data_IF_566938551447
#
_entry.id   IF_566938551447
#
_cell.length_a   1.000
_cell.length_b   1.000
_cell.length_c   1.000
_cell.angle_alpha   90.00
_cell.angle_beta   90.00
_cell.angle_gamma   90.00
#
_symmetry.space_group_name_H-M   'P 1'
#
loop_
_entity.id
_entity.type
_entity.pdbx_description
1 polymer ?
#
# COMPACT_ATOMS: atom_id res chain seq x y z
N UNK A 1 0.78 -4.29 2.49
CA UNK A 1 0.36 -2.76 2.85
C UNK A 1 1.04 -2.19 2.42
N UNK A 2 2.96 -1.86 2.52
CA UNK A 2 3.57 -0.43 1.89
C UNK A 2 3.88 -1.59 0.43
N UNK A 3 4.03 -2.91 -0.55
CA UNK A 3 4.47 -3.16 -1.18
C UNK A 3 2.89 -2.84 -2.64
N UNK A 4 1.62 -3.03 -2.08
CA UNK A 4 0.22 -2.65 -2.37
C UNK A 4 0.17 -1.13 -2.51
N UNK A 5 0.81 -0.65 -1.66
CA UNK A 5 0.87 1.24 -1.66
C UNK A 5 1.40 1.40 -2.42
N UNK A 6 2.65 1.13 -3.07
CA UNK A 6 3.61 1.19 -3.54
C UNK A 6 3.34 0.90 -5.38
N UNK A 7 2.85 -0.81 -5.63
CA UNK A 7 1.86 -0.33 -6.71
C UNK A 7 1.03 0.20 -6.78
N UNK A 8 -0.13 0.59 -5.73
CA UNK A 8 -1.27 1.70 -6.04
C UNK A 8 -0.54 2.70 -6.70
N UNK A 9 0.40 3.30 -6.48
CA UNK A 9 0.89 4.53 -6.32
C UNK A 9 1.63 5.23 -8.09
N UNK A 10 2.64 3.70 -7.90
CA UNK A 10 3.08 3.63 -9.91
C UNK A 10 2.44 3.52 -10.25
N UNK A 11 1.06 2.89 -9.99
CA UNK A 11 -0.05 2.51 -11.34
C UNK A 11 -0.48 3.70 -11.53
N UNK A 12 -0.92 4.19 -10.68
CA UNK A 12 -1.73 5.92 -10.91
C UNK A 12 -0.86 7.10 -11.08
N UNK A 13 0.79 7.09 -10.79
CA UNK A 13 1.70 7.96 -12.11
C UNK A 13 1.46 7.57 -13.07
N UNK A 14 1.66 6.14 -13.58
CA UNK A 14 1.51 5.93 -15.13
C UNK A 14 0.15 6.56 -15.74
N UNK A 15 -0.61 6.43 -14.69
CA UNK A 15 -2.29 6.67 -15.46
C UNK A 15 -2.17 8.29 -15.59
N UNK A 16 -1.63 9.25 -14.50
CA UNK A 16 -1.67 10.55 -14.73
C UNK A 16 -1.14 11.06 -16.02
N UNK A 17 0.41 10.10 -16.10
CA UNK A 17 1.20 10.76 -17.11
C UNK A 17 0.60 10.34 -18.56
N UNK A 18 0.04 9.25 -18.65
CA UNK A 18 -0.74 8.88 -20.09
C UNK A 18 -1.65 9.69 -20.32
N UNK A 19 -2.64 9.97 -19.16
CA UNK A 19 -3.75 11.20 -19.79
C UNK A 19 -3.15 12.54 -20.01
N UNK A 20 -2.17 12.98 -18.96
CA UNK A 20 -1.74 13.81 -19.69
C UNK A 20 -1.26 14.15 -21.05
N UNK A 21 -0.74 13.04 -21.78
CA UNK A 21 -0.04 12.75 -23.31
C UNK A 21 -1.44 12.44 -24.15
N UNK A 22 -2.34 11.94 -23.79
CA UNK A 22 -3.34 12.02 -24.13
C UNK A 22 -4.37 13.71 -24.46
N UNK A 23 -4.71 14.48 -23.33
CA UNK A 23 -4.75 15.55 -23.54
C UNK A 23 -4.17 17.24 -24.29
N UNK A 24 -2.77 16.34 -24.45
CA UNK A 24 -1.58 16.63 -25.24
C UNK A 24 -1.68 16.59 -26.53
N UNK A 25 -2.63 15.88 -27.45
CA UNK A 25 -2.47 15.58 -28.33
C UNK A 25 -3.82 15.90 -28.71
N UNK A 26 -4.81 15.93 -27.58
CA UNK A 26 -6.17 16.35 -27.93
C UNK A 26 -6.43 17.91 -28.31
N UNK A 27 -5.32 18.48 -27.44
CA UNK A 27 -5.21 20.18 -27.84
C UNK A 27 -4.68 20.33 -28.84
N UNK A 28 -3.22 19.83 -29.07
CA UNK A 28 -2.54 19.58 -30.55
C UNK A 28 -3.34 19.46 -31.97
N UNK A 29 -4.55 18.31 -31.82
CA UNK A 29 -5.62 18.44 -33.07
C UNK A 29 -6.46 19.86 -32.75
N UNK A 30 -7.05 20.04 -32.08
CA UNK A 30 -7.76 21.26 -31.75
C UNK A 30 -6.86 22.18 -32.46
N UNK A 31 -6.06 22.67 -32.01
CA UNK A 31 -5.10 23.98 -32.74
C UNK A 31 -5.00 23.51 -34.47
N UNK A 32 -4.36 22.02 -34.79
CA UNK A 32 -4.41 21.90 -36.20
C UNK A 32 -5.72 21.95 -36.47
N UNK A 33 -6.77 21.75 -36.36
CA UNK A 33 -8.07 21.78 -37.19
C UNK A 33 -8.34 23.45 -37.15
N UNK A 34 -7.89 24.60 -36.15
CA UNK A 34 -8.29 25.92 -36.60
C UNK A 34 -7.55 26.33 -37.52
N UNK A 35 -5.75 25.92 -37.54
CA UNK A 35 -5.20 25.96 -38.64
C UNK A 35 -5.74 25.84 -40.11
N UNK A 36 -6.00 24.53 -39.90
CA UNK A 36 -7.02 24.07 -41.35
C UNK A 36 -8.06 25.19 -41.95
N UNK A 37 -8.86 24.99 -40.76
CA UNK A 37 -9.93 26.53 -41.25
C UNK A 37 -9.54 27.64 -41.75
N UNK A 38 -8.51 27.95 -41.43
CA UNK A 38 -7.81 29.45 -41.59
C UNK A 38 -7.21 29.28 -43.23
N UNK A 39 -6.40 28.08 -43.56
CA UNK A 39 -6.05 27.66 -44.24
C UNK A 39 -7.01 27.51 -45.58
N UNK A 40 -7.90 26.94 -44.96
CA UNK A 40 -9.23 27.00 -46.26
C UNK A 40 -9.84 28.24 -46.19
N UNK A 41 -10.00 29.46 -45.42
CA UNK A 41 -10.81 30.38 -45.74
C UNK A 41 -9.62 31.31 -47.05
N UNK A 42 -8.43 31.36 -46.30
CA UNK A 42 -7.50 32.07 -46.91
C UNK A 42 -7.28 31.33 -48.74
N UNK A 43 -7.59 29.80 -48.95
CA UNK A 43 -7.62 29.55 -50.05
C UNK A 43 -8.85 29.99 -50.97
N UNK A 44 -9.84 30.56 -50.34
CA UNK A 44 -11.16 31.29 -51.22
C UNK A 44 -10.68 32.14 -51.25
N UNK A 45 -10.57 33.33 -50.34
CA UNK A 45 -9.74 34.63 -50.30
C UNK A 45 -9.12 34.83 -51.76
N UNK A 46 -7.66 34.04 -51.54
CA UNK A 46 -6.66 34.20 -52.84
C UNK A 46 -7.44 33.22 -54.12
N UNK A 47 -7.96 32.08 -54.47
CA UNK A 47 -9.09 32.13 -55.76
C UNK A 47 -10.20 33.40 -56.15
N UNK A 48 -10.78 33.42 -54.97
CA UNK A 48 -11.34 35.17 -55.70
C UNK A 48 -10.60 36.53 -55.93
N UNK A 49 -9.55 36.24 -55.61
CA UNK A 49 -8.68 37.29 -55.98
C UNK A 49 -8.38 36.78 -57.39
N UNK A 50 -8.01 35.48 -57.89
CA UNK A 50 -7.63 34.83 -59.04
C UNK A 50 -8.62 35.35 -59.96
N UNK A 51 -9.64 35.31 -59.80
CA UNK A 51 -11.00 35.47 -61.14
C UNK A 51 -10.53 36.85 -61.40
N UNK A 52 -10.39 37.69 -59.97
CA UNK A 52 -10.40 39.28 -60.36
C UNK A 52 -9.32 39.96 -61.46
N UNK A 53 -7.98 39.49 -61.49
CA UNK A 53 -6.95 39.69 -61.57
C UNK A 53 -6.85 39.40 -63.43
N UNK A 54 -6.88 40.53 -64.20
CA UNK A 54 -6.60 40.49 -65.69
C UNK A 54 -5.06 40.15 -65.82
N UNK A 55 -3.90 40.37 -65.09
CA UNK A 55 -2.50 40.57 -65.72
C UNK A 55 -2.02 38.88 -65.27
N UNK A 56 -1.66 38.26 -66.74
CA UNK A 56 -1.27 36.81 -66.44
C UNK A 56 -0.13 36.71 -65.44
N UNK A 57 0.63 37.46 -65.16
CA UNK A 57 1.63 37.94 -64.19
C UNK A 57 1.47 37.32 -62.84
N UNK A 58 0.67 38.47 -62.55
CA UNK A 58 -0.24 38.34 -61.22
C UNK A 58 -1.09 36.78 -60.80
N UNK A 59 -1.83 36.60 -62.29
CA UNK A 59 -2.95 35.59 -62.25
C UNK A 59 -1.81 34.06 -61.76
N UNK A 60 -0.55 33.77 -62.69
CA UNK A 60 0.65 32.61 -62.16
C UNK A 60 1.05 32.66 -60.78
N UNK A 61 1.26 33.55 -60.27
CA UNK A 61 1.31 33.95 -58.98
C UNK A 61 0.76 33.66 -57.84
N UNK A 62 -1.11 34.35 -58.26
CA UNK A 62 -1.68 33.66 -57.05
C UNK A 62 -2.17 32.05 -57.15
N UNK A 63 -2.11 31.80 -58.56
CA UNK A 63 -1.99 30.47 -58.78
C UNK A 63 -0.72 29.66 -57.88
N UNK A 64 0.40 29.72 -57.48
CA UNK A 64 1.36 29.05 -57.21
C UNK A 64 1.23 29.21 -55.35
N UNK A 65 0.84 30.41 -54.83
CA UNK A 65 0.31 30.65 -53.53
C UNK A 65 -0.69 30.19 -52.83
N UNK A 66 -1.89 29.12 -53.97
CA UNK A 66 -3.05 28.52 -53.82
C UNK A 66 -2.43 27.20 -53.86
N UNK A 67 -1.49 27.03 -54.48
CA UNK A 67 -1.09 25.42 -54.57
C UNK A 67 -0.40 25.40 -53.21
N UNK A 68 0.46 26.59 -52.73
CA UNK A 68 1.30 26.19 -51.66
C UNK A 68 0.31 26.30 -50.30
N UNK A 69 -0.57 26.75 -50.66
CA UNK A 69 -1.48 26.65 -49.14
C UNK A 69 -2.13 25.39 -49.26
N UNK A 70 -2.75 24.87 -50.07
CA UNK A 70 -3.41 23.22 -50.65
C UNK A 70 -1.95 22.35 -49.98
N UNK A 71 -1.12 22.71 -50.56
CA UNK A 71 0.27 22.02 -49.68
C UNK A 71 0.10 21.95 -48.51
N UNK A 72 0.35 22.90 -48.13
CA UNK A 72 0.36 22.72 -46.50
C UNK A 72 -0.46 22.20 -45.56
N UNK A 73 -2.14 22.60 -46.28
CA UNK A 73 -3.23 22.24 -45.40
C UNK A 73 -3.32 20.60 -45.74
N UNK A 74 -2.81 19.64 -46.91
CA UNK A 74 -3.35 18.10 -46.94
C UNK A 74 -1.45 17.68 -46.09
N UNK A 75 -0.41 18.68 -46.02
CA UNK A 75 0.22 17.68 -45.00
C UNK A 75 0.10 17.91 -43.48
N UNK A 76 -0.41 18.87 -43.19
CA UNK A 76 -1.55 18.93 -41.90
C UNK A 76 -2.72 18.28 -41.50
N UNK A 77 -3.72 17.94 -42.67
CA UNK A 77 -4.52 17.26 -42.63
C UNK A 77 -3.76 15.21 -42.25
N UNK A 78 -2.83 15.06 -43.51
CA UNK A 78 -2.06 14.21 -42.61
C UNK A 78 -1.51 13.57 -41.64
N UNK A 79 -0.62 14.70 -41.26
CA UNK A 79 -0.26 14.82 -39.20
C UNK A 79 -1.35 14.60 -38.63
N UNK A 80 -2.58 15.21 -38.60
CA UNK A 80 -4.01 15.07 -37.63
C UNK A 80 -4.23 13.70 -37.88
N UNK A 81 -4.14 13.10 -38.89
CA UNK A 81 -4.88 11.83 -39.41
C UNK A 81 -3.79 10.46 -38.49
N UNK A 82 -2.36 10.69 -38.45
CA UNK A 82 -1.29 10.11 -37.71
C UNK A 82 -1.59 10.64 -36.22
N UNK A 83 -1.88 11.39 -35.96
CA UNK A 83 -2.00 11.61 -34.26
C UNK A 83 -3.16 11.45 -33.97
N UNK A 84 -4.58 11.71 -34.75
CA UNK A 84 -5.59 10.37 -34.30
C UNK A 84 -5.25 9.56 -34.04
N UNK A 85 -4.77 8.57 -35.00
CA UNK A 85 -4.66 7.12 -34.83
C UNK A 85 -3.91 6.70 -33.31
N UNK A 86 -2.50 7.61 -33.35
CA UNK A 86 -1.85 7.78 -31.86
C UNK A 86 -2.77 8.27 -30.85
N UNK A 87 -3.61 9.19 -31.11
CA UNK A 87 -4.54 8.81 -29.52
C UNK A 87 -5.16 7.75 -29.02
N UNK A 88 -6.08 7.12 -30.12
CA UNK A 88 -6.74 6.32 -30.01
C UNK A 88 -6.16 4.95 -29.34
N UNK A 89 -4.38 4.54 -30.41
CA UNK A 89 -3.87 3.66 -29.04
C UNK A 89 -3.72 4.18 -27.65
N UNK A 90 -3.40 5.54 -27.56
CA UNK A 90 -2.99 5.92 -26.05
C UNK A 90 -4.23 5.66 -25.33
N UNK A 91 -5.58 6.00 -25.65
CA UNK A 91 -6.60 5.62 -25.19
C UNK A 91 -6.71 4.42 -24.55
N UNK A 92 -6.79 3.62 -25.66
CA UNK A 92 -6.88 1.81 -25.35
C UNK A 92 -5.86 1.57 -24.31
N UNK A 93 -3.98 2.03 -24.46
CA UNK A 93 -3.24 1.85 -23.40
C UNK A 93 -4.05 2.13 -22.06
N UNK A 94 -4.50 3.58 -22.18
CA UNK A 94 -4.93 4.49 -20.90
C UNK A 94 -6.06 3.76 -20.18
N UNK A 95 -7.10 3.05 -20.53
CA UNK A 95 -8.28 2.11 -20.58
C UNK A 95 -7.70 1.06 -19.54
N UNK A 96 -6.79 -0.20 -20.41
CA UNK A 96 -6.19 -1.08 -20.06
C UNK A 96 -5.10 -0.66 -18.30
N UNK A 97 -4.48 0.06 -18.27
CA UNK A 97 -3.98 0.69 -17.19
C UNK A 97 -4.98 0.99 -15.98
N UNK A 98 -6.00 2.22 -16.37
CA UNK A 98 -7.02 2.55 -15.48
C UNK A 98 -7.61 0.97 -14.85
N UNK A 99 -8.01 -0.36 -15.64
CA UNK A 99 -8.21 -1.49 -15.24
C UNK A 99 -7.37 -2.09 -14.31
N UNK A 100 -5.80 -1.83 -14.84
CA UNK A 100 -4.75 -2.36 -13.88
C UNK A 100 -4.89 -1.64 -12.50
N UNK A 101 -5.31 -0.34 -12.57
CA UNK A 101 -5.25 0.47 -11.18
C UNK A 101 -6.21 0.21 -10.50
N UNK A 102 -7.32 0.15 -11.05
CA UNK A 102 -8.43 -0.43 -10.51
C UNK A 102 -8.66 -1.53 -9.24
N UNK A 103 -8.21 -2.40 -9.77
CA UNK A 103 -7.59 -4.71 -9.51
C UNK A 103 -6.66 -3.73 -8.39
N UNK A 104 -5.60 -2.78 -8.44
CA UNK A 104 -4.57 -2.64 -7.32
C UNK A 104 -5.38 -2.22 -6.45
N UNK A 105 -6.08 -0.98 -6.60
CA UNK A 105 -7.26 -0.55 -5.57
C UNK A 105 -7.94 -1.18 -4.69
N UNK A 106 -8.08 -2.33 -5.15
CA UNK A 106 -9.39 -3.42 -4.39
C UNK A 106 -8.90 -4.07 -3.86
N UNK A 107 -7.52 -4.78 -4.28
CA UNK A 107 -6.59 -5.52 -3.57
C UNK A 107 -5.91 -5.00 -2.16
N UNK A 108 -5.83 -3.71 -2.40
CA UNK A 108 -5.41 -2.60 -1.26
C UNK A 108 -6.56 -2.75 0.28
N UNK A 109 -7.38 -2.31 -0.42
CA UNK A 109 -8.60 -2.28 0.57
C UNK A 109 -9.10 -3.34 1.27
N UNK A 110 -8.98 -4.76 0.39
CA UNK A 110 -9.28 -5.86 1.13
C UNK A 110 -8.16 -6.34 1.85
N UNK A 111 -7.08 -6.13 1.78
CA UNK A 111 -5.37 -5.79 2.99
C UNK A 111 -6.19 -5.17 4.08
N UNK A 112 -6.25 -4.01 4.08
CA UNK A 112 -6.60 -2.69 4.78
C UNK A 112 -7.82 -3.42 5.67
N UNK A 113 -9.13 -3.79 5.17
CA UNK A 113 -10.23 -4.12 6.02
C UNK A 113 -9.63 -5.59 6.75
N UNK A 114 -8.94 -6.67 6.23
CA UNK A 114 -8.58 -7.63 6.83
C UNK A 114 -7.26 -7.37 8.34
N UNK A 115 -6.82 -6.28 7.75
CA UNK A 115 -6.01 -5.92 8.62
C UNK A 115 -6.88 -5.31 10.35
N UNK A 116 -7.43 -4.07 10.25
CA UNK A 116 -8.44 -4.01 10.39
C UNK A 116 -9.54 -4.50 11.64
N UNK A 117 -9.84 -5.68 10.77
CA UNK A 117 -10.32 -6.81 11.74
C UNK A 117 -9.59 -7.60 12.70
N UNK A 118 -8.45 -7.75 12.29
CA UNK A 118 -7.52 -8.34 13.04
C UNK A 118 -6.99 -8.08 14.22
N UNK A 119 -7.14 -6.42 14.02
CA UNK A 119 -6.45 -5.37 14.88
C UNK A 119 -7.61 -5.36 15.86
N UNK A 120 -8.72 -5.22 15.18
CA UNK A 120 -9.75 -4.93 16.52
C UNK A 120 -10.07 -6.59 17.52
N UNK A 121 -9.94 -7.72 16.85
CA UNK A 121 -9.63 -8.64 17.40
C UNK A 121 -8.66 -8.87 18.39
N UNK A 122 -7.66 -8.47 17.96
CA UNK A 122 -6.54 -7.91 19.21
C UNK A 122 -6.43 -7.20 20.15
N UNK A 123 -7.01 -6.50 19.85
CA UNK A 123 -7.55 -4.97 20.83
C UNK A 123 -8.46 -5.92 22.14
N UNK A 124 -9.54 -6.76 21.25
CA UNK A 124 -10.23 -7.33 22.20
C UNK A 124 -9.89 -8.59 23.28
N UNK A 125 -8.83 -9.50 22.51
CA UNK A 125 -8.13 -9.80 23.38
C UNK A 125 -6.86 -9.35 24.49
N UNK A 126 -6.81 -8.53 24.19
CA UNK A 126 -5.55 -7.51 25.28
C UNK A 126 -6.56 -7.40 25.99
N UNK A 127 -7.76 -6.17 25.72
CA UNK A 127 -8.63 -6.19 26.83
C UNK A 127 -9.15 -7.29 27.85
N UNK A 128 -9.59 -8.32 27.35
CA UNK A 128 -9.57 -9.47 28.26
C UNK A 128 -8.44 -9.68 28.96
N UNK A 129 -7.47 -10.04 28.49
CA UNK A 129 -5.72 -10.30 29.27
C UNK A 129 -5.28 -9.54 30.11
N UNK A 130 -5.75 -7.92 29.81
CA UNK A 130 -5.56 -6.58 30.78
C UNK A 130 -6.61 -7.03 32.02
N UNK A 131 -7.48 -7.07 31.74
CA UNK A 131 -9.15 -7.41 32.68
C UNK A 131 -8.60 -8.54 33.59
N UNK A 132 -8.38 -9.68 33.02
CA UNK A 132 -7.77 -11.10 34.06
C UNK A 132 -6.40 -10.31 34.44
N UNK A 133 -5.56 -9.63 34.21
CA UNK A 133 -4.27 -9.21 34.72
C UNK A 133 -4.82 -8.33 36.34
N UNK A 134 -6.11 -7.68 36.10
CA UNK A 134 -6.22 -6.33 37.48
C UNK A 134 -6.79 -7.52 38.28
N UNK A 135 -7.98 -8.11 38.22
CA UNK A 135 -8.01 -9.14 38.72
C UNK A 135 -7.59 -9.92 39.57
N UNK A 136 -6.35 -10.70 38.88
CA UNK A 136 -5.64 -11.04 39.49
C UNK A 136 -4.51 -10.69 40.71
N UNK A 137 -4.33 -9.37 40.22
CA UNK A 137 -3.04 -8.84 40.86
C UNK A 137 -4.39 -8.07 42.29
N UNK A 138 -4.97 -7.99 42.27
CA UNK A 138 -6.02 -7.27 43.26
C UNK A 138 -5.98 -7.95 44.71
N UNK A 139 -5.80 -10.13 44.58
CA UNK A 139 -5.57 -10.94 45.05
C UNK A 139 -4.62 -11.12 45.67
N UNK A 140 -3.46 -10.65 44.96
CA UNK A 140 -2.08 -10.77 45.13
C UNK A 140 -1.22 -10.40 45.91
N UNK A 141 -0.30 -10.45 46.58
CA UNK A 141 0.71 -9.87 47.93
C UNK A 141 1.34 -8.50 47.36
N UNK A 142 1.06 -7.55 48.02
CA UNK A 142 2.07 -6.33 47.32
C UNK A 142 4.04 -6.92 47.14
N UNK A 143 4.12 -7.92 48.03
CA UNK A 143 5.14 -8.07 47.78
C UNK A 143 5.65 -8.96 46.50
N UNK A 144 4.80 -10.05 46.15
CA UNK A 144 5.08 -10.79 45.48
C UNK A 144 4.95 -9.96 43.80
N UNK A 145 3.90 -9.50 43.82
CA UNK A 145 3.72 -8.12 43.08
C UNK A 145 4.88 -7.25 42.77
N UNK A 146 5.56 -7.06 43.37
CA UNK A 146 6.98 -5.73 43.15
C UNK A 146 8.25 -6.78 43.17
N UNK A 147 8.17 -7.98 43.27
CA UNK A 147 9.11 -9.01 43.02
C UNK A 147 9.20 -9.44 41.57
N UNK A 148 7.73 -9.76 41.05
CA UNK A 148 7.23 -10.18 39.35
C UNK A 148 7.64 -9.00 38.22
N UNK A 149 7.35 -7.75 38.90
CA UNK A 149 7.47 -6.47 38.08
C UNK A 149 8.95 -6.48 37.95
N UNK A 150 9.84 -6.74 39.34
CA UNK A 150 11.18 -6.48 39.12
C UNK A 150 11.86 -6.95 38.38
N UNK A 151 11.60 -8.57 38.43
CA UNK A 151 11.98 -9.19 37.60
C UNK A 151 11.14 -9.32 35.67
N UNK A 152 10.74 -8.29 35.64
CA UNK A 152 9.95 -8.42 34.65
C UNK A 152 10.32 -6.59 33.79
N UNK A 153 11.22 -6.39 34.22
CA UNK A 153 11.99 -5.08 34.08
C UNK A 153 13.41 -5.78 32.86
N UNK A 154 13.64 -7.09 33.46
CA UNK A 154 14.95 -7.33 32.78
C UNK A 154 14.56 -8.42 31.68
N UNK A 155 13.27 -9.22 32.23
CA UNK A 155 12.95 -10.49 31.30
C UNK A 155 11.60 -10.11 31.12
N UNK A 156 11.02 -10.26 29.80
CA UNK A 156 9.65 -10.35 29.47
C UNK A 156 8.93 -11.33 29.52
N UNK A 157 9.40 -12.55 30.27
CA UNK A 157 8.79 -13.70 30.48
C UNK A 157 9.48 -13.54 32.00
N UNK A 158 9.21 -12.66 33.31
CA UNK A 158 9.13 -13.38 34.93
C UNK A 158 9.19 -14.43 35.09
N UNK A 159 7.87 -15.26 34.48
CA UNK A 159 7.97 -16.86 35.45
C UNK A 159 7.99 -17.40 34.64
N UNK A 160 8.24 -18.83 34.34
CA UNK A 160 8.92 -19.99 33.37
C UNK A 160 8.52 -21.17 34.24
N UNK A 161 8.11 -22.10 33.52
CA UNK A 161 7.89 -23.57 34.10
C UNK A 161 9.27 -24.48 34.17
N UNK A 162 9.72 -25.30 35.09
CA UNK A 162 10.31 -26.32 34.93
C UNK A 162 9.89 -27.15 33.86
N UNK A 163 10.87 -27.78 32.63
CA UNK A 163 10.78 -28.66 31.76
C UNK A 163 12.13 -29.32 31.62
N UNK A 164 12.03 -30.87 32.06
CA UNK A 164 13.18 -31.87 31.66
C UNK A 164 14.20 -31.67 32.95
N UNK A 165 13.48 -31.27 34.08
CA UNK A 165 14.98 -30.86 35.27
C UNK A 165 15.53 -29.59 34.98
N UNK A 166 14.79 -28.49 33.94
CA UNK A 166 15.97 -27.41 33.09
C UNK A 166 14.61 -26.00 33.61
N UNK A 167 15.55 -24.93 33.50
CA UNK A 167 14.69 -24.02 33.15
C UNK A 167 14.26 -23.30 31.85
N UNK A 168 12.77 -23.26 31.54
CA UNK A 168 12.89 -23.29 30.30
C UNK A 168 12.72 -21.75 29.84
N UNK A 169 13.45 -20.60 31.09
CA UNK A 169 14.01 -19.47 29.97
C UNK A 169 15.58 -19.18 30.08
N UNK A 170 16.44 -19.95 30.53
CA UNK A 170 17.59 -20.17 30.50
C UNK A 170 18.14 -21.22 30.12
N UNK A 171 17.48 -22.43 30.14
CA UNK A 171 17.82 -23.87 30.05
C UNK A 171 18.96 -24.10 30.83
N UNK A 172 19.18 -23.80 31.61
CA UNK A 172 19.90 -24.16 33.17
C UNK A 172 18.98 -25.47 33.83
N UNK A 173 19.89 -26.26 34.15
CA UNK A 173 19.68 -27.98 34.70
C UNK A 173 18.92 -26.79 36.33
N UNK A 174 18.10 -27.45 37.01
CA UNK A 174 17.57 -27.51 38.61
C UNK A 174 18.03 -28.78 39.27
N UNK A 175 18.99 -28.55 40.31
CA UNK A 175 18.48 -29.89 41.17
C UNK A 175 17.62 -30.34 41.62
N UNK A 176 17.62 -31.90 41.33
CA UNK A 176 16.71 -32.45 41.81
C UNK A 176 16.05 -32.25 43.40
N UNK A 177 16.69 -31.68 44.24
CA UNK A 177 16.76 -31.66 45.57
C UNK A 177 15.30 -30.22 45.65
N UNK A 178 15.82 -29.40 44.55
CA UNK A 178 15.31 -28.16 44.66
C UNK A 178 14.04 -28.32 43.77
N UNK A 179 14.00 -29.03 42.56
CA UNK A 179 12.47 -29.84 42.27
C UNK A 179 12.32 -30.42 43.13
N UNK A 180 11.67 -31.46 44.48
CA UNK A 180 11.41 -31.73 45.12
C UNK A 180 11.01 -30.64 46.01
N UNK A 181 11.73 -29.80 46.69
CA UNK A 181 11.56 -29.00 47.70
C UNK A 181 10.26 -27.90 47.14
N UNK A 182 10.05 -27.36 45.42
CA UNK A 182 9.71 -26.80 45.39
C UNK A 182 7.91 -27.76 44.97
N UNK A 183 7.75 -28.68 44.47
CA UNK A 183 6.52 -29.77 44.94
C UNK A 183 6.24 -29.65 46.09
N UNK A 184 6.80 -29.90 47.26
CA UNK A 184 6.44 -30.10 48.70
C UNK A 184 5.47 -28.33 49.31
N UNK A 185 6.90 -27.81 49.13
CA UNK A 185 6.43 -26.25 49.27
C UNK A 185 5.95 -25.18 48.20
N UNK A 186 4.54 -25.75 47.82
CA UNK A 186 3.98 -24.49 47.18
C UNK A 186 3.60 -23.40 47.76
N UNK A 187 3.67 -22.93 48.29
CA UNK A 187 3.40 -21.56 48.72
C UNK A 187 5.06 -20.65 49.05
N UNK A 188 5.19 -21.37 48.97
CA UNK A 188 7.37 -20.55 48.49
C UNK A 188 7.39 -20.10 47.07
N UNK A 189 8.11 -18.97 47.07
CA UNK A 189 8.16 -18.90 45.95
C UNK A 189 9.73 -19.09 45.10
N UNK A 190 10.12 -19.46 44.22
CA UNK A 190 11.28 -20.20 44.04
C UNK A 190 11.64 -19.07 42.69
N UNK A 191 13.24 -18.83 42.72
CA UNK A 191 13.77 -18.32 41.35
C UNK A 191 14.97 -19.47 40.95
N UNK A 192 15.20 -18.70 39.63
CA UNK A 192 16.38 -19.59 38.81
C UNK A 192 17.53 -18.91 39.58
N UNK A 193 18.68 -20.06 39.79
CA UNK A 193 19.65 -19.78 40.33
C UNK A 193 21.09 -18.69 39.59
N UNK A 194 20.27 -19.57 37.81
CA UNK A 194 21.42 -18.57 36.78
C UNK A 194 21.00 -17.72 36.19
N UNK A 195 19.50 -17.91 35.93
CA UNK A 195 18.55 -16.21 35.70
C UNK A 195 17.78 -15.40 36.27
N UNK A 196 17.68 -16.02 37.71
CA UNK A 196 16.75 -14.32 38.22
C UNK A 196 15.28 -14.82 38.26
N UNK A 197 14.58 -15.64 37.28
CA UNK A 197 13.22 -16.05 36.47
C UNK A 197 12.54 -16.80 37.77
N UNK A 198 11.36 -16.52 38.34
CA UNK A 198 10.68 -17.29 39.15
C UNK A 198 9.97 -18.69 38.46
N UNK A 199 10.57 -19.33 39.45
CA UNK A 199 9.98 -21.14 38.74
C UNK A 199 8.55 -21.73 39.27
N UNK A 200 7.92 -21.92 38.15
CA UNK A 200 7.14 -22.82 38.63
C UNK A 200 7.63 -24.54 38.13
N UNK A 201 6.30 -25.68 38.75
CA UNK A 201 6.37 -26.81 38.51
C UNK A 201 5.53 -27.11 37.35
N UNK A 202 5.74 -28.20 36.67
CA UNK A 202 5.38 -28.47 35.17
C UNK A 202 3.54 -28.46 35.21
N UNK A 203 3.37 -28.80 36.32
CA UNK A 203 1.82 -28.89 36.91
C UNK A 203 0.89 -27.95 37.27
N UNK A 204 1.96 -27.20 37.35
CA UNK A 204 1.37 -25.82 37.77
C UNK A 204 1.03 -24.77 36.36
N UNK A 205 1.59 -25.09 35.71
CA UNK A 205 2.18 -24.63 34.58
C UNK A 205 1.28 -25.00 33.46
N UNK A 206 0.35 -26.50 33.76
CA UNK A 206 -0.10 -26.91 32.58
C UNK A 206 -1.52 -26.36 33.42
N UNK A 207 -1.74 -26.38 35.01
CA UNK A 207 -3.46 -26.05 35.30
C UNK A 207 -3.37 -24.73 34.85
N UNK A 208 -2.47 -23.51 34.92
CA UNK A 208 -3.17 -22.32 34.74
C UNK A 208 -2.93 -21.99 32.86
N UNK A 209 -2.10 -22.78 32.21
CA UNK A 209 -2.80 -22.61 30.57
C UNK A 209 -3.85 -23.16 30.42
N UNK A 210 -4.52 -24.03 30.92
CA UNK A 210 -6.02 -24.67 30.61
C UNK A 210 -7.41 -23.31 31.39
N UNK A 211 -7.08 -22.94 32.37
CA UNK A 211 -8.05 -21.99 33.21
C UNK A 211 -7.59 -20.64 31.80
N UNK A 212 -6.42 -20.29 31.21
CA UNK A 212 -6.54 -19.29 30.35
C UNK A 212 -6.90 -19.76 29.06
N UNK A 213 -7.00 -20.70 28.92
CA UNK A 213 -8.20 -21.04 27.74
C UNK A 213 -10.08 -21.04 28.29
N UNK A 214 -10.05 -21.57 29.26
CA UNK A 214 -11.49 -21.70 29.79
C UNK A 214 -11.86 -19.88 29.75
N UNK A 215 -11.49 -19.06 30.76
CA UNK A 215 -11.63 -17.54 30.52
C UNK A 215 -11.44 -17.19 29.24
#
# INVERSE_FOLDING_TARGET
MKKLELKVRTRKLAVDEMQARVKEIENLQGTSHITIQEMQDKETKLTEQQFKVNNNREFDSITKEVEHVKGERAALEERLRTASVSEENLKASLERLTAELAEAQSALADKQKELESLTGDHNVELKKFIAMRLKVIADLDDTLEAEYERIRTFHREATVAIRRDSCSGCYSAIPSQRIMEMKYNREKMYTCENCGRILVTEDVADEVEAIVEEA
#
